data_IF_426743560376
#
_entry.id   IF_426743560376
#
_cell.length_a   1.000
_cell.length_b   1.000
_cell.length_c   1.000
_cell.angle_alpha   90.00
_cell.angle_beta   90.00
_cell.angle_gamma   90.00
#
_symmetry.space_group_name_H-M   'P 1'
#
loop_
_entity.id
_entity.type
_entity.pdbx_description
1 polymer ?
#
# COMPACT_ATOMS: atom_id res chain seq x y z
N UNK A 1 8.79 75.21 11.15
CA UNK A 1 8.11 74.44 10.57
C UNK A 1 9.10 73.70 9.96
N UNK A 2 10.01 72.53 10.72
CA UNK A 2 11.20 71.88 10.24
C UNK A 2 10.51 70.28 9.82
N UNK A 3 10.67 69.49 8.27
CA UNK A 3 10.44 68.41 8.35
C UNK A 3 11.31 67.29 8.74
N UNK A 4 10.94 66.06 9.67
CA UNK A 4 11.98 65.21 9.76
C UNK A 4 11.92 64.09 8.65
N UNK A 5 12.84 64.04 7.76
CA UNK A 5 13.30 63.03 7.15
C UNK A 5 13.56 61.58 8.26
N UNK A 6 12.58 60.39 8.04
CA UNK A 6 13.57 58.85 8.53
C UNK A 6 14.34 58.11 7.47
N UNK A 7 14.99 57.31 7.66
CA UNK A 7 16.56 57.07 6.78
C UNK A 7 14.90 55.26 6.46
N UNK A 8 16.01 54.69 5.11
CA UNK A 8 15.17 53.72 4.65
C UNK A 8 16.43 52.52 5.16
N UNK A 9 15.34 51.43 5.63
CA UNK A 9 16.10 50.07 6.24
C UNK A 9 16.66 49.55 4.88
N UNK A 10 18.01 49.02 4.92
CA UNK A 10 18.11 47.93 4.09
C UNK A 10 17.65 46.96 4.29
N UNK A 11 17.16 45.70 3.63
CA UNK A 11 17.17 44.93 4.13
C UNK A 11 18.25 44.12 3.00
N UNK A 12 18.95 43.49 4.35
CA UNK A 12 20.41 42.56 3.74
C UNK A 12 19.60 40.99 3.12
N UNK A 13 19.72 40.61 1.93
CA UNK A 13 19.17 39.45 1.61
C UNK A 13 20.39 38.45 2.04
N UNK A 14 20.49 37.08 2.54
CA UNK A 14 21.03 36.02 3.01
C UNK A 14 21.40 35.64 1.67
N UNK A 15 22.98 34.96 1.14
CA UNK A 15 23.30 34.44 -0.13
C UNK A 15 22.65 32.88 -0.24
N UNK A 16 21.71 31.83 0.74
CA UNK A 16 21.10 30.91 0.28
C UNK A 16 19.75 31.15 -0.41
N UNK A 17 19.19 31.70 -0.73
CA UNK A 17 18.01 31.76 -2.27
C UNK A 17 18.53 31.23 -3.35
N UNK A 18 19.64 32.04 -3.63
CA UNK A 18 20.24 31.45 -5.07
C UNK A 18 20.51 29.83 -5.66
N UNK A 19 20.46 28.65 -4.54
CA UNK A 19 20.30 27.54 -4.95
C UNK A 19 19.28 26.72 -5.27
N UNK A 20 18.08 27.09 -5.07
CA UNK A 20 16.99 27.03 -5.29
C UNK A 20 16.37 27.02 -6.65
N UNK A 21 16.28 28.11 -7.37
CA UNK A 21 16.40 28.71 -8.30
C UNK A 21 17.03 28.29 -9.83
N UNK A 22 18.24 27.56 -9.33
CA UNK A 22 19.08 27.12 -10.26
C UNK A 22 18.43 25.67 -10.79
N UNK A 23 17.97 24.61 -9.60
CA UNK A 23 17.22 23.14 -10.14
C UNK A 23 15.87 23.38 -10.61
N UNK A 24 15.44 24.54 -10.78
CA UNK A 24 14.06 24.59 -11.52
C UNK A 24 14.13 25.19 -12.92
N UNK A 25 15.28 25.49 -13.08
CA UNK A 25 15.84 26.09 -14.47
C UNK A 25 16.43 24.79 -15.91
N UNK A 26 17.00 23.52 -14.80
CA UNK A 26 17.22 22.49 -15.47
C UNK A 26 16.05 21.66 -15.73
N UNK A 27 15.01 21.56 -15.25
CA UNK A 27 14.32 20.44 -15.60
C UNK A 27 13.03 21.49 -16.61
N UNK A 28 12.91 22.53 -17.14
CA UNK A 28 12.21 23.12 -18.25
C UNK A 28 12.62 23.51 -19.18
N UNK A 29 13.78 23.07 -19.90
CA UNK A 29 14.65 22.87 -21.03
C UNK A 29 14.20 21.08 -21.44
N UNK A 30 13.23 20.45 -21.52
CA UNK A 30 13.11 18.89 -21.61
C UNK A 30 11.74 19.10 -22.17
N UNK A 31 10.33 20.17 -22.16
CA UNK A 31 9.42 19.87 -22.94
C UNK A 31 9.26 20.42 -23.83
N UNK A 32 9.44 20.15 -24.87
CA UNK A 32 9.67 20.57 -26.39
C UNK A 32 7.92 20.03 -26.64
N UNK A 33 6.94 20.94 -27.08
CA UNK A 33 5.72 20.55 -26.98
C UNK A 33 5.46 19.38 -28.26
N UNK A 34 5.01 18.13 -27.96
CA UNK A 34 5.23 16.35 -29.08
C UNK A 34 4.01 17.24 -29.71
N UNK A 35 4.09 17.22 -31.04
CA UNK A 35 3.06 17.22 -31.86
C UNK A 35 2.51 16.24 -31.84
N UNK A 36 0.63 16.81 -31.76
CA UNK A 36 -0.40 15.70 -31.93
C UNK A 36 -0.41 15.11 -33.11
N UNK A 37 0.02 13.55 -32.98
CA UNK A 37 -0.22 12.26 -33.75
C UNK A 37 -1.55 12.25 -33.06
N UNK A 38 -2.39 12.73 -34.13
CA UNK A 38 -3.97 12.10 -34.15
C UNK A 38 -3.53 10.29 -34.37
N UNK A 39 -3.49 9.56 -33.30
CA UNK A 39 -3.79 8.00 -33.57
C UNK A 39 -5.47 7.63 -33.98
N UNK A 40 -5.07 7.55 -35.32
CA UNK A 40 -6.49 6.70 -36.04
C UNK A 40 -5.91 5.54 -35.47
N UNK A 41 -6.90 4.27 -35.08
CA UNK A 41 -6.16 2.99 -34.93
C UNK A 41 -5.88 2.40 -34.05
N UNK A 42 -6.54 2.18 -33.13
CA UNK A 42 -6.38 1.36 -31.91
C UNK A 42 -6.38 0.11 -32.33
N UNK A 43 -5.51 -0.65 -32.97
CA UNK A 43 -5.36 -1.72 -32.96
C UNK A 43 -5.23 -2.47 -31.57
N UNK A 44 -6.09 -3.57 -31.55
CA UNK A 44 -6.35 -4.24 -30.55
C UNK A 44 -5.41 -4.72 -29.72
N UNK A 45 -4.01 -4.49 -29.29
CA UNK A 45 -3.12 -4.83 -29.25
C UNK A 45 -3.47 -6.12 -27.99
N UNK A 46 -3.16 -7.18 -28.15
CA UNK A 46 -3.19 -8.44 -27.28
C UNK A 46 -2.51 -7.76 -25.93
N UNK A 47 -3.23 -7.57 -24.86
CA UNK A 47 -2.76 -7.31 -23.41
C UNK A 47 -1.98 -8.51 -22.96
N UNK A 48 -0.62 -8.49 -23.28
CA UNK A 48 0.16 -9.72 -22.39
C UNK A 48 0.52 -9.51 -21.23
N UNK A 49 -0.53 -9.98 -20.56
CA UNK A 49 -0.49 -10.31 -19.02
C UNK A 49 0.80 -10.90 -18.47
N UNK A 50 2.17 -11.01 -18.00
CA UNK A 50 2.65 -11.72 -17.39
C UNK A 50 2.04 -13.42 -16.02
N UNK A 51 0.90 -12.69 -16.07
CA UNK A 51 0.54 -14.22 -15.23
C UNK A 51 0.56 -15.58 -16.37
N UNK A 52 0.65 -16.29 -15.64
CA UNK A 52 1.00 -18.05 -16.26
C UNK A 52 -0.31 -18.67 -16.21
N UNK A 53 -0.11 -19.85 -17.63
CA UNK A 53 -1.46 -20.32 -17.92
C UNK A 53 -2.20 -20.22 -16.82
N UNK A 54 -1.68 -21.67 -15.76
CA UNK A 54 -1.73 -22.22 -14.73
C UNK A 54 -2.72 -21.24 -13.37
N UNK A 55 -2.43 -19.85 -13.45
CA UNK A 55 -2.93 -19.23 -12.52
C UNK A 55 -4.15 -18.72 -13.06
N UNK A 56 -4.40 -18.41 -14.20
CA UNK A 56 -5.11 -18.04 -15.35
C UNK A 56 -6.40 -18.88 -14.99
N UNK A 57 -5.97 -20.45 -15.29
CA UNK A 57 -6.75 -21.31 -15.24
C UNK A 57 -7.62 -21.61 -13.76
N UNK A 58 -6.88 -21.09 -12.53
CA UNK A 58 -6.87 -21.85 -11.24
C UNK A 58 -8.19 -19.94 -10.58
N UNK A 59 -7.85 -19.10 -11.66
CA UNK A 59 -8.11 -17.73 -10.73
C UNK A 59 -9.81 -17.56 -10.59
N UNK A 60 -10.42 -18.04 -11.74
CA UNK A 60 -12.25 -18.22 -11.14
C UNK A 60 -12.24 -19.12 -9.79
N UNK A 61 -11.81 -20.28 -9.46
CA UNK A 61 -12.19 -21.03 -8.47
C UNK A 61 -11.61 -20.57 -7.36
N UNK A 62 -10.15 -19.84 -7.62
CA UNK A 62 -10.54 -19.23 -5.90
C UNK A 62 -10.87 -17.66 -5.78
N UNK A 63 -11.22 -17.40 -6.89
CA UNK A 63 -12.20 -16.36 -6.69
C UNK A 63 -13.22 -16.66 -5.90
N UNK A 64 -13.84 -17.65 -6.32
CA UNK A 64 -15.35 -18.22 -6.07
C UNK A 64 -15.32 -18.65 -4.24
N UNK A 65 -14.36 -19.16 -4.39
CA UNK A 65 -13.96 -19.86 -3.15
C UNK A 65 -12.03 -19.88 -2.92
N UNK A 66 -11.72 -18.58 -2.05
CA UNK A 66 -9.81 -18.28 -1.90
C UNK A 66 -9.53 -19.62 -0.88
N UNK A 67 -8.63 -20.13 -1.76
CA UNK A 67 -7.94 -21.35 -1.14
C UNK A 67 -7.19 -21.37 -0.04
N UNK A 68 -7.48 -22.59 0.64
CA UNK A 68 -7.01 -22.38 2.32
C UNK A 68 -6.18 -23.44 2.64
N UNK A 69 -5.25 -24.12 1.49
CA UNK A 69 -4.15 -24.86 0.80
C UNK A 69 -2.56 -24.48 1.56
N UNK A 70 -2.30 -24.52 2.21
CA UNK A 70 -1.22 -24.25 3.10
C UNK A 70 -1.26 -24.72 5.00
N UNK A 71 -0.09 -24.42 5.51
CA UNK A 71 -0.14 -24.40 7.18
C UNK A 71 0.05 -23.72 7.80
N UNK A 72 -0.19 -23.79 8.96
CA UNK A 72 -0.06 -22.64 10.07
C UNK A 72 1.03 -22.54 10.53
N UNK A 73 1.86 -23.77 10.47
CA UNK A 73 2.95 -23.86 11.58
C UNK A 73 4.11 -22.84 11.51
N UNK A 74 4.19 -22.79 10.13
CA UNK A 74 5.56 -21.68 9.94
C UNK A 74 5.41 -20.38 10.18
N UNK A 75 4.56 -19.83 10.77
CA UNK A 75 4.07 -18.41 10.88
C UNK A 75 3.42 -17.95 12.39
N UNK A 76 3.51 -16.87 12.14
CA UNK A 76 3.25 -16.09 13.71
C UNK A 76 1.82 -15.71 13.94
N UNK A 77 1.55 -15.71 15.27
CA UNK A 77 0.37 -14.82 15.42
C UNK A 77 -0.04 -13.97 14.73
N UNK A 78 -1.08 -13.30 14.72
CA UNK A 78 -1.30 -12.09 14.66
C UNK A 78 -1.23 -11.16 14.96
N UNK A 79 -0.30 -11.16 16.60
CA UNK A 79 0.28 -9.86 17.21
C UNK A 79 1.95 -10.51 18.00
N UNK A 80 2.34 -9.68 17.95
CA UNK A 80 3.68 -10.36 18.39
C UNK A 80 4.53 -8.66 19.00
N UNK A 81 4.80 -9.00 20.59
CA UNK A 81 6.09 -8.41 21.23
C UNK A 81 7.07 -8.74 20.71
N UNK A 82 7.92 -7.93 20.38
CA UNK A 82 9.31 -8.37 19.54
C UNK A 82 10.95 -7.56 20.54
N UNK A 83 10.51 -6.76 21.34
CA UNK A 83 11.25 -5.84 22.78
C UNK A 83 10.82 -5.68 23.51
N UNK A 84 11.53 -6.69 25.06
CA UNK A 84 11.36 -6.56 26.07
C UNK A 84 12.70 -6.16 26.71
N UNK A 85 12.27 -5.65 27.74
CA UNK A 85 11.20 -4.16 28.00
C UNK A 85 11.44 -3.36 26.77
N UNK A 86 10.12 -2.91 26.53
CA UNK A 86 9.21 -1.90 25.61
C UNK A 86 10.31 -0.78 25.74
N UNK A 87 10.69 -0.24 23.97
CA UNK A 87 11.09 1.02 24.30
C UNK A 87 10.49 2.01 24.60
N UNK A 88 11.32 3.40 25.09
CA UNK A 88 10.82 4.37 25.45
C UNK A 88 9.83 5.45 24.80
N UNK A 89 10.21 5.51 23.46
CA UNK A 89 9.52 6.35 22.69
C UNK A 89 9.71 5.23 20.93
N UNK A 90 8.35 4.96 20.83
CA UNK A 90 8.16 4.60 19.36
C UNK A 90 7.02 5.33 18.13
N UNK A 91 7.73 4.86 16.82
CA UNK A 91 7.06 6.03 16.28
C UNK A 91 5.79 4.63 15.42
N UNK A 92 4.57 4.79 15.01
CA UNK A 92 3.56 3.93 14.70
C UNK A 92 3.53 4.11 13.70
N UNK A 93 3.80 2.98 12.70
CA UNK A 93 3.32 2.67 10.94
C UNK A 93 1.68 1.64 11.26
N UNK A 94 1.14 2.58 10.54
CA UNK A 94 0.23 1.69 10.16
C UNK A 94 -0.03 1.19 8.46
N UNK A 95 -0.14 -0.24 8.02
CA UNK A 95 -0.46 -0.39 6.91
C UNK A 95 -1.89 -0.74 6.37
N UNK A 96 -2.21 -0.30 5.36
CA UNK A 96 -3.34 -0.87 4.67
C UNK A 96 -3.38 -1.24 3.25
N UNK A 97 -4.96 -2.29 2.88
CA UNK A 97 -4.78 -3.25 1.82
C UNK A 97 -4.94 -2.53 0.55
N UNK A 98 -5.24 -3.47 0.04
CA UNK A 98 -5.44 -2.71 -1.40
C UNK A 98 -6.54 -1.68 -1.46
N UNK A 99 -6.18 -0.64 -2.28
CA UNK A 99 -7.53 0.44 -2.60
C UNK A 99 -7.65 0.51 -3.73
N UNK A 100 -9.40 -0.48 -3.85
CA UNK A 100 -10.27 -0.61 -5.34
C UNK A 100 -11.22 -0.48 -5.46
N UNK A 101 -12.05 0.80 -6.22
CA UNK A 101 -12.79 1.15 -5.92
C UNK A 101 -14.07 0.99 -6.95
N UNK A 102 -13.94 0.07 -7.32
CA UNK A 102 -14.41 -0.50 -8.96
C UNK A 102 -16.03 -0.53 -8.86
N UNK A 103 -16.35 -1.32 -7.52
CA UNK A 103 -17.70 -2.13 -7.64
C UNK A 103 -18.23 -0.60 -6.66
N UNK A 104 -17.79 0.34 -5.63
CA UNK A 104 -18.32 1.43 -4.91
C UNK A 104 -18.52 2.26 -5.78
N UNK A 105 -19.80 2.98 -5.40
CA UNK A 105 -19.60 4.45 -5.90
C UNK A 105 -20.26 5.96 -5.37
N UNK A 106 -20.19 5.28 -3.34
CA UNK A 106 -19.72 6.07 -2.06
C UNK A 106 -18.89 6.07 -1.23
N UNK A 107 -18.37 6.96 -1.26
CA UNK A 107 -17.25 6.56 0.26
C UNK A 107 -18.00 5.88 0.79
N UNK A 108 -16.71 4.57 1.70
CA UNK A 108 -16.99 4.18 2.97
C UNK A 108 -17.73 4.40 4.06
N UNK A 109 -18.08 3.79 4.79
CA UNK A 109 -18.32 4.24 6.00
C UNK A 109 -17.45 3.26 6.87
N UNK A 110 -16.95 4.03 7.55
CA UNK A 110 -15.63 3.30 8.39
C UNK A 110 -16.43 3.58 9.70
N UNK A 111 -15.72 2.53 10.57
CA UNK A 111 -16.24 2.03 11.87
C UNK A 111 -15.81 3.01 12.96
N UNK A 112 -15.65 3.92 13.44
CA UNK A 112 -14.72 5.04 14.73
C UNK A 112 -13.34 4.07 15.49
N UNK A 113 -13.33 2.88 15.52
CA UNK A 113 -12.20 2.24 16.06
C UNK A 113 -11.20 2.12 15.07
N UNK A 114 -11.59 1.77 13.69
CA UNK A 114 -10.58 1.97 12.50
C UNK A 114 -10.03 3.35 12.53
N UNK A 115 -10.92 4.61 12.35
CA UNK A 115 -10.89 5.75 12.21
C UNK A 115 -9.58 6.03 13.28
N UNK A 116 -10.23 5.96 14.49
CA UNK A 116 -8.74 6.03 15.72
C UNK A 116 -7.88 5.29 15.31
N UNK A 117 -7.55 4.37 14.71
CA UNK A 117 -6.58 3.42 15.00
C UNK A 117 -5.39 4.19 14.03
N UNK A 118 -6.20 4.53 12.72
CA UNK A 118 -5.69 5.30 11.45
C UNK A 118 -5.23 6.26 11.98
N UNK A 119 -6.01 7.08 12.72
CA UNK A 119 -5.37 8.50 12.72
C UNK A 119 -4.66 8.49 13.69
N UNK A 120 -4.55 7.29 14.82
CA UNK A 120 -3.51 7.26 15.59
C UNK A 120 -2.17 7.07 15.70
N UNK A 121 -1.99 6.65 14.19
CA UNK A 121 -0.43 6.59 13.04
C UNK A 121 -0.09 7.49 12.87
N UNK A 122 1.86 7.26 12.88
CA UNK A 122 2.29 8.69 12.41
C UNK A 122 2.60 8.40 11.48
N UNK A 123 2.50 7.11 9.97
CA UNK A 123 2.69 7.27 8.86
C UNK A 123 1.45 6.00 8.52
N UNK A 124 1.06 6.07 7.52
CA UNK A 124 -0.24 5.39 6.85
C UNK A 124 0.35 5.03 5.22
N UNK A 125 0.53 3.46 5.62
CA UNK A 125 0.85 2.79 4.01
C UNK A 125 0.20 2.30 3.04
N UNK A 126 -0.58 2.11 2.18
CA UNK A 126 -1.20 1.24 1.49
C UNK A 126 -0.77 1.02 -0.08
N UNK A 127 -1.31 1.00 -1.00
CA UNK A 127 -1.62 0.56 -2.31
C UNK A 127 -3.03 0.72 -3.22
N UNK A 128 -2.63 2.06 -4.26
CA UNK A 128 -3.48 2.23 -4.86
C UNK A 128 -4.09 1.66 -5.69
N UNK A 129 -4.83 0.62 -6.11
CA UNK A 129 -5.03 -0.53 -6.95
C UNK A 129 -5.21 0.17 -8.22
N UNK A 130 -6.19 1.18 -8.15
CA UNK A 130 -6.92 2.00 -9.03
C UNK A 130 -6.06 2.91 -9.65
N UNK A 131 -6.23 2.90 -11.09
CA UNK A 131 -6.68 4.61 -11.43
C UNK A 131 -7.17 5.35 -11.29
N UNK A 132 -6.53 7.06 -10.63
CA UNK A 132 -7.33 8.02 -10.44
C UNK A 132 -7.56 8.83 -11.85
N UNK A 133 -8.80 8.59 -12.41
CA UNK A 133 -9.35 9.41 -13.58
C UNK A 133 -10.67 9.93 -13.42
N UNK A 134 -10.54 11.36 -14.03
CA UNK A 134 -11.88 11.78 -14.11
C UNK A 134 -12.77 10.83 -15.07
N UNK A 135 -12.52 10.07 -16.32
CA UNK A 135 -13.08 9.58 -17.06
C UNK A 135 -12.75 8.21 -17.36
N UNK A 136 -13.03 7.42 -17.35
CA UNK A 136 -12.37 5.46 -17.74
C UNK A 136 -12.10 5.93 -19.07
N UNK A 137 -11.01 5.39 -19.40
CA UNK A 137 -10.72 5.41 -20.98
C UNK A 137 -11.17 3.84 -21.42
N UNK A 138 -11.02 2.95 -20.43
CA UNK A 138 -11.50 1.73 -20.56
C UNK A 138 -13.20 1.13 -19.85
N UNK A 139 -13.74 1.59 -20.50
CA UNK A 139 -15.45 1.95 -19.96
C UNK A 139 -16.35 0.73 -20.03
N UNK A 140 -15.91 0.04 -20.59
CA UNK A 140 -16.41 -1.44 -20.47
C UNK A 140 -15.74 -2.49 -19.91
N UNK A 141 -14.38 -2.36 -19.96
CA UNK A 141 -13.72 -3.28 -19.02
C UNK A 141 -13.60 -2.83 -17.54
N UNK A 142 -13.94 -1.47 -16.84
CA UNK A 142 -14.29 -0.78 -15.92
C UNK A 142 -15.50 -1.37 -15.31
N UNK A 143 -16.99 -0.77 -15.95
CA UNK A 143 -18.00 -1.56 -15.87
C UNK A 143 -18.29 -3.14 -15.59
N UNK A 144 -17.53 -4.53 -16.28
CA UNK A 144 -16.91 -5.55 -16.08
C UNK A 144 -16.30 -5.94 -14.88
N UNK A 145 -15.58 -4.75 -14.24
CA UNK A 145 -14.05 -4.83 -12.80
C UNK A 145 -13.34 -5.46 -13.76
N UNK A 146 -12.72 -5.72 -15.13
CA UNK A 146 -11.31 -6.03 -15.36
C UNK A 146 -10.57 -4.71 -15.57
N UNK A 147 -10.82 -3.77 -15.37
CA UNK A 147 -9.92 -2.44 -15.37
C UNK A 147 -10.57 -1.60 -14.21
N UNK A 148 -9.47 -1.35 -13.78
CA UNK A 148 -9.87 -0.20 -12.33
C UNK A 148 -9.57 0.92 -12.66
N UNK A 149 -10.71 1.81 -12.08
CA UNK A 149 -10.59 3.40 -12.05
C UNK A 149 -11.28 3.59 -10.77
N UNK A 150 -11.07 4.87 -10.47
CA UNK A 150 -11.63 5.72 -9.76
C UNK A 150 -11.75 7.33 -10.10
N UNK A 151 -12.02 8.56 -9.21
CA UNK A 151 -12.46 9.79 -9.13
C UNK A 151 -11.17 9.96 -8.06
N UNK A 152 -10.53 10.78 -8.53
CA UNK A 152 -9.77 12.04 -7.23
C UNK A 152 -10.71 12.45 -6.40
N UNK A 153 -11.90 12.36 -6.44
CA UNK A 153 -13.07 12.66 -5.41
C UNK A 153 -13.25 11.54 -4.25
N UNK A 154 -13.16 10.57 -5.11
CA UNK A 154 -13.66 9.59 -4.13
C UNK A 154 -12.55 8.93 -3.50
N UNK A 155 -11.48 9.03 -3.79
CA UNK A 155 -10.04 8.85 -2.97
C UNK A 155 -9.89 9.62 -2.15
N UNK A 156 -10.32 10.98 -2.20
CA UNK A 156 -10.29 12.06 -1.29
C UNK A 156 -11.35 11.97 -0.01
N UNK A 157 -12.87 11.71 -0.40
CA UNK A 157 -13.82 11.29 0.12
C UNK A 157 -13.62 10.23 1.19
N UNK A 158 -12.96 8.67 0.63
CA UNK A 158 -13.04 7.42 0.92
C UNK A 158 -11.57 7.72 2.28
N UNK A 159 -10.67 8.39 2.10
CA UNK A 159 -9.48 9.02 3.17
C UNK A 159 -9.74 9.15 4.21
N UNK A 160 -10.60 10.25 3.58
CA UNK A 160 -11.65 11.06 5.03
C UNK A 160 -12.15 10.30 5.94
N UNK A 161 -13.45 9.73 5.13
CA UNK A 161 -14.15 8.48 5.78
C UNK A 161 -12.95 7.51 6.55
N UNK A 162 -12.18 7.26 6.56
CA UNK A 162 -11.31 6.47 7.30
C UNK A 162 -10.54 6.96 8.37
N UNK A 163 -10.64 8.19 8.34
CA UNK A 163 -9.42 9.09 9.35
C UNK A 163 -8.06 9.46 8.84
N UNK A 164 -8.02 9.03 7.88
CA UNK A 164 -6.51 9.26 6.77
C UNK A 164 -6.53 10.56 6.83
N UNK A 165 -5.10 11.31 7.78
CA UNK A 165 -4.57 12.70 6.97
C UNK A 165 -3.92 11.92 5.80
N UNK A 166 -3.93 13.15 4.87
CA UNK A 166 -3.14 12.89 3.72
C UNK A 166 -1.47 13.31 3.43
N UNK A 167 -1.56 14.24 4.59
CA UNK A 167 0.32 14.77 4.77
C UNK A 167 0.87 13.11 5.37
N UNK A 168 0.34 12.28 6.20
CA UNK A 168 0.59 11.17 7.25
C UNK A 168 0.53 10.01 5.58
N UNK A 169 0.51 10.25 4.78
CA UNK A 169 -0.20 9.43 3.94
C UNK A 169 1.13 8.71 2.93
N UNK A 170 1.22 7.35 2.72
CA UNK A 170 2.03 7.46 1.70
C UNK A 170 1.75 5.92 0.52
N UNK A 171 1.51 5.91 -0.76
CA UNK A 171 0.67 5.07 -1.36
C UNK A 171 1.51 4.43 -2.35
N UNK A 172 1.31 3.35 -2.87
CA UNK A 172 2.48 2.49 -3.94
C UNK A 172 0.94 3.14 -4.91
N UNK A 173 2.52 2.46 -6.13
CA UNK A 173 1.43 2.70 -7.46
C UNK A 173 2.15 1.46 -8.64
N UNK A 174 3.15 0.62 -7.46
CA UNK A 174 3.85 -0.44 -8.11
C UNK A 174 2.80 -1.66 -8.15
N UNK A 175 1.19 -1.64 -9.13
CA UNK A 175 0.64 -2.79 -9.19
C UNK A 175 0.21 -3.26 -10.62
N UNK A 176 -0.29 -4.21 -10.56
CA UNK A 176 -0.24 -4.82 -12.34
C UNK A 176 -1.67 -3.68 -12.78
N UNK A 177 -2.42 -3.35 -12.00
CA UNK A 177 -3.73 -2.16 -12.59
C UNK A 177 -3.33 -0.68 -13.11
N UNK A 178 -2.37 -0.47 -12.63
CA UNK A 178 -1.94 1.54 -12.66
C UNK A 178 -2.16 1.54 -13.78
N UNK A 179 -1.90 0.75 -15.04
CA UNK A 179 -1.86 1.00 -16.34
C UNK A 179 -3.25 0.79 -17.36
N UNK A 180 -4.33 0.55 -16.19
CA UNK A 180 -5.94 0.29 -16.88
C UNK A 180 -6.44 0.89 -17.68
N UNK A 181 -6.08 2.37 -17.52
CA UNK A 181 -6.75 3.28 -18.22
C UNK A 181 -5.51 4.24 -18.96
N UNK A 182 -4.80 2.90 -19.68
CA UNK A 182 -3.62 3.59 -20.68
C UNK A 182 -2.40 4.61 -20.01
N UNK A 183 -1.65 4.68 -20.46
CA UNK A 183 -0.59 5.78 -20.24
C UNK A 183 -1.24 7.11 -20.09
N UNK A 184 -2.45 7.62 -20.95
CA UNK A 184 -2.66 8.82 -20.24
C UNK A 184 -3.60 9.04 -19.57
N UNK A 185 -4.91 7.87 -18.58
CA UNK A 185 -4.55 7.74 -17.38
C UNK A 185 -3.31 7.57 -16.47
N UNK A 186 -2.35 6.77 -16.58
CA UNK A 186 -1.26 6.74 -15.33
C UNK A 186 -0.85 8.33 -15.22
N UNK A 187 -1.09 9.23 -16.60
CA UNK A 187 -0.17 10.39 -15.87
C UNK A 187 -1.34 11.14 -15.33
N UNK A 188 -2.77 11.23 -15.82
CA UNK A 188 -3.75 11.57 -15.14
C UNK A 188 -3.61 11.23 -13.27
N UNK A 189 -3.42 9.85 -13.27
CA UNK A 189 -3.47 9.38 -11.81
C UNK A 189 -2.05 9.91 -11.11
N UNK A 190 -1.27 10.41 -11.86
CA UNK A 190 0.38 10.33 -11.21
C UNK A 190 -0.19 12.19 -10.73
N UNK A 191 -0.96 13.11 -11.50
CA UNK A 191 -0.97 14.51 -11.39
C UNK A 191 -2.41 14.41 -10.52
N UNK A 192 -3.11 13.50 -10.52
CA UNK A 192 -3.94 13.69 -8.81
C UNK A 192 -3.52 13.39 -7.84
N UNK A 193 -2.24 12.62 -7.58
CA UNK A 193 -1.62 12.91 -6.65
C UNK A 193 -0.72 13.83 -6.02
N UNK A 194 -0.20 14.31 -6.83
CA UNK A 194 0.01 15.44 -6.98
C UNK A 194 -0.57 16.77 -6.56
N UNK A 195 -1.94 16.77 -6.86
CA UNK A 195 -2.85 17.84 -6.42
C UNK A 195 -3.57 17.64 -5.24
N UNK A 196 -3.30 16.35 -4.54
CA UNK A 196 -4.14 16.07 -3.35
C UNK A 196 -2.91 15.86 -2.19
N UNK A 197 -1.74 16.15 -3.12
CA UNK A 197 -0.41 16.24 -1.80
C UNK A 197 -0.44 14.97 -0.81
N UNK A 198 -0.61 14.02 -2.17
CA UNK A 198 -0.30 12.31 -1.21
C UNK A 198 0.98 12.10 -1.86
N UNK A 199 2.07 11.35 -0.81
CA UNK A 199 3.38 10.78 -1.43
C UNK A 199 3.03 9.77 -2.44
N UNK A 200 3.85 9.21 -3.21
CA UNK A 200 3.64 7.75 -4.02
C UNK A 200 4.93 7.11 -3.68
N UNK A 201 5.07 5.52 -4.04
CA UNK A 201 6.41 5.38 -4.03
C UNK A 201 5.94 4.19 -5.56
N UNK A 202 6.80 3.49 -5.66
CA UNK A 202 7.21 2.17 -6.81
C UNK A 202 6.69 3.14 -7.60
N UNK A 203 6.61 4.08 -8.02
CA UNK A 203 7.55 4.51 -9.74
C UNK A 203 8.88 4.63 -10.48
N UNK A 204 9.35 4.63 -11.17
CA UNK A 204 10.63 4.74 -11.54
C UNK A 204 11.27 5.89 -11.36
N UNK A 205 10.52 6.73 -11.35
CA UNK A 205 10.84 8.17 -11.16
C UNK A 205 11.25 9.07 -9.30
N UNK A 206 10.51 7.99 -8.22
CA UNK A 206 11.05 7.96 -7.51
C UNK A 206 12.25 7.26 -6.71
N UNK A 207 12.84 6.47 -7.51
CA UNK A 207 13.92 5.63 -7.37
C UNK A 207 14.19 4.03 -6.52
N UNK A 208 14.29 3.48 -6.42
CA UNK A 208 14.53 2.22 -6.00
C UNK A 208 13.81 2.23 -4.41
N UNK A 209 14.31 2.71 -3.52
CA UNK A 209 14.07 3.44 -2.34
C UNK A 209 13.82 4.94 -2.13
N UNK A 210 12.25 5.26 -1.65
CA UNK A 210 11.90 6.24 -1.40
C UNK A 210 12.16 6.41 0.53
N UNK A 211 13.20 7.48 1.04
CA UNK A 211 13.34 7.81 2.43
C UNK A 211 12.02 8.96 2.85
N UNK A 212 11.74 8.48 3.65
CA UNK A 212 10.55 9.10 4.55
C UNK A 212 10.84 9.53 5.97
N UNK A 213 10.81 11.03 6.73
CA UNK A 213 10.92 10.94 7.49
C UNK A 213 9.85 11.20 8.44
N UNK A 214 10.10 9.82 9.18
CA UNK A 214 8.67 9.97 10.90
C UNK A 214 9.02 9.98 11.97
N UNK A 215 8.81 11.11 12.70
CA UNK A 215 9.55 11.51 13.46
C UNK A 215 11.00 11.69 13.85
N UNK A 216 11.66 11.26 14.87
CA UNK A 216 13.55 10.89 14.64
C UNK A 216 13.59 10.10 13.65
N UNK A 217 13.11 9.28 12.98
CA UNK A 217 13.35 8.14 11.71
C UNK A 217 13.29 8.31 10.59
N UNK A 218 14.44 7.73 10.08
CA UNK A 218 14.66 7.90 8.77
C UNK A 218 13.83 6.29 8.17
N UNK A 219 12.81 6.17 7.68
CA UNK A 219 12.67 5.27 7.03
C UNK A 219 12.21 5.09 5.38
N UNK A 220 12.49 4.09 5.23
CA UNK A 220 13.45 3.87 3.35
C UNK A 220 11.75 2.89 3.05
N UNK A 221 11.38 3.37 2.06
CA UNK A 221 10.25 2.26 1.47
C UNK A 221 10.31 2.11 0.10
N UNK A 222 10.72 0.78 -0.20
CA UNK A 222 10.92 0.07 -1.81
C UNK A 222 9.29 -0.67 -2.45
N UNK A 223 8.79 0.04 -3.55
CA UNK A 223 7.65 -0.72 -3.70
C UNK A 223 7.77 -1.33 -5.24
N UNK A 224 7.55 -2.44 -5.44
CA UNK A 224 7.51 -3.17 -6.51
C UNK A 224 6.37 -4.09 -6.69
N UNK A 225 6.24 -4.29 -8.08
CA UNK A 225 4.83 -4.86 -8.34
C UNK A 225 6.05 -6.46 -9.60
N UNK A 226 5.44 -7.42 -8.77
CA UNK A 226 5.93 -8.65 -9.93
C UNK A 226 4.54 -8.94 -10.94
N UNK A 227 3.46 -8.42 -11.34
CA UNK A 227 2.58 -8.24 -11.83
C UNK A 227 1.73 -7.41 -12.30
N UNK A 228 1.79 -7.94 -14.07
CA UNK A 228 1.14 -6.42 -14.97
C UNK A 228 -0.17 -7.07 -15.78
N UNK A 229 -0.86 -6.06 -16.10
CA UNK A 229 -2.10 -6.77 -16.75
C UNK A 229 -2.05 -5.93 -18.33
N UNK A 230 -1.08 -4.96 -18.56
CA UNK A 230 -0.85 -4.53 -19.91
C UNK A 230 0.90 -5.32 -20.61
N UNK A 231 1.30 -4.40 -21.72
CA UNK A 231 2.46 -5.02 -22.18
C UNK A 231 3.34 -4.23 -21.36
N UNK A 232 4.71 -4.84 -21.28
CA UNK A 232 5.78 -4.45 -20.19
C UNK A 232 6.39 -3.46 -20.93
N UNK A 233 5.95 -2.81 -22.51
CA UNK A 233 6.88 -1.44 -22.26
C UNK A 233 6.18 -0.13 -22.06
N UNK A 234 4.93 -0.39 -21.67
CA UNK A 234 4.16 0.45 -20.92
C UNK A 234 4.54 0.67 -19.60
N UNK A 235 4.96 -0.54 -18.67
CA UNK A 235 5.42 -0.70 -18.04
C UNK A 235 7.13 -0.28 -17.50
N UNK A 236 7.91 -0.56 -18.31
CA UNK A 236 9.34 0.02 -18.18
C UNK A 236 9.51 1.56 -18.25
N UNK A 237 10.27 2.17 -17.19
CA UNK A 237 10.38 3.19 -17.03
C UNK A 237 9.31 3.81 -15.86
N UNK A 238 8.32 3.28 -15.63
CA UNK A 238 7.35 3.79 -14.63
C UNK A 238 6.88 3.43 -13.84
N UNK A 239 6.91 2.34 -14.07
CA UNK A 239 6.75 1.61 -12.74
C UNK A 239 7.81 0.40 -12.12
N UNK A 240 7.96 0.71 -10.89
CA UNK A 240 8.80 -0.37 -10.37
C UNK A 240 8.35 -2.09 -10.86
N UNK A 241 9.68 -2.87 -11.31
CA UNK A 241 9.37 -4.11 -11.31
C UNK A 241 10.53 -4.83 -10.72
N UNK A 242 11.43 -4.12 -10.28
CA UNK A 242 12.24 -4.46 -9.87
C UNK A 242 12.61 -5.04 -8.54
N UNK A 243 12.36 -6.22 -8.18
CA UNK A 243 12.87 -7.18 -6.74
C UNK A 243 13.71 -7.19 -6.13
N UNK A 244 14.61 -6.70 -6.86
CA UNK A 244 16.13 -7.37 -6.37
C UNK A 244 16.99 -6.26 -5.29
N UNK A 245 16.90 -6.53 -4.02
CA UNK A 245 17.28 -5.31 -3.23
C UNK A 245 18.79 -5.06 -2.79
N UNK A 246 19.59 -5.77 -3.61
CA UNK A 246 20.96 -5.87 -3.92
C UNK A 246 21.20 -4.01 -4.16
N UNK A 247 20.41 -3.71 -5.43
CA UNK A 247 20.66 -2.05 -5.57
C UNK A 247 19.77 -1.17 -4.42
N UNK A 248 19.44 -1.46 -3.72
CA UNK A 248 18.30 -0.63 -3.04
C UNK A 248 19.33 0.31 -2.26
N UNK A 249 19.41 1.56 -2.08
CA UNK A 249 19.71 2.68 -1.09
C UNK A 249 19.47 2.27 0.28
N UNK A 250 20.69 2.26 1.42
CA UNK A 250 20.32 2.44 3.00
C UNK A 250 20.94 3.37 3.78
N UNK A 251 22.00 4.06 3.17
CA UNK A 251 22.75 4.70 4.09
C UNK A 251 21.96 5.69 4.78
N UNK A 252 21.88 5.66 5.81
CA UNK A 252 21.42 6.89 6.95
C UNK A 252 19.75 6.25 6.68
N UNK A 253 19.11 5.25 6.69
CA UNK A 253 17.77 4.79 6.89
C UNK A 253 18.25 3.82 7.97
N UNK A 254 16.78 4.30 9.31
CA UNK A 254 17.06 3.24 10.34
C UNK A 254 16.27 2.03 10.28
N UNK A 255 15.19 2.19 9.55
CA UNK A 255 14.52 0.65 8.82
C UNK A 255 14.15 0.82 6.85
N UNK A 256 14.17 -0.28 6.57
CA UNK A 256 14.09 -0.56 5.13
C UNK A 256 12.76 -0.95 5.33
N UNK A 257 11.90 -0.90 4.55
CA UNK A 257 10.51 -1.37 4.26
C UNK A 257 9.87 -1.77 2.96
N UNK A 258 9.58 -2.77 2.40
CA UNK A 258 9.60 -3.70 1.38
C UNK A 258 7.43 -3.28 0.80
N UNK A 259 7.28 -3.07 0.25
CA UNK A 259 5.43 -2.61 0.20
C UNK A 259 5.43 -3.50 -1.51
N UNK A 260 5.71 -4.98 -1.61
CA UNK A 260 5.48 -5.51 -2.61
C UNK A 260 4.13 -5.83 -3.19
N UNK A 261 3.78 -5.82 -4.70
CA UNK A 261 2.65 -6.66 -4.94
C UNK A 261 2.96 -7.26 -5.39
N UNK A 262 2.55 -9.00 -4.72
CA UNK A 262 3.27 -10.17 -5.29
C UNK A 262 2.36 -11.16 -4.90
N UNK A 263 2.31 -12.57 -5.17
CA UNK A 263 1.79 -13.81 -4.47
C UNK A 263 0.38 -13.98 -5.97
N UNK A 264 -0.35 -14.85 -5.58
CA UNK A 264 -1.27 -15.47 -6.63
C UNK A 264 -2.80 -14.59 -5.39
N UNK A 265 -3.98 -14.15 -6.31
CA UNK A 265 -5.16 -13.45 -5.98
C UNK A 265 -5.81 -14.69 -5.18
N UNK A 266 -6.29 -15.19 -4.48
CA UNK A 266 -7.28 -15.31 -3.22
C UNK A 266 -6.98 -16.95 -2.92
N UNK A 267 -5.41 -17.08 -2.28
CA UNK A 267 -5.02 -17.74 -1.76
C UNK A 267 -4.32 -17.30 -0.39
N UNK A 268 -4.72 -18.16 0.96
CA UNK A 268 -4.68 -17.46 2.22
C UNK A 268 -3.16 -17.71 2.87
N UNK A 269 -2.60 -18.81 1.94
CA UNK A 269 -1.15 -19.07 2.02
C UNK A 269 -0.06 -18.76 1.01
N UNK A 270 0.72 -17.95 1.45
CA UNK A 270 1.99 -17.65 0.27
C UNK A 270 2.41 -18.54 -0.27
N UNK A 271 2.84 -18.50 -1.46
CA UNK A 271 3.40 -19.87 -2.48
C UNK A 271 5.12 -19.89 -1.92
N UNK A 272 5.85 -20.75 -2.56
CA UNK A 272 6.96 -21.29 -1.91
C UNK A 272 8.20 -20.23 -2.75
N UNK A 273 7.65 -19.94 -3.57
CA UNK A 273 8.17 -18.08 -4.33
C UNK A 273 8.14 -17.25 -4.06
N UNK A 274 6.97 -17.00 -3.17
CA UNK A 274 6.64 -15.33 -2.63
C UNK A 274 7.46 -15.90 -0.96
N UNK A 275 7.09 -16.92 -0.27
CA UNK A 275 7.98 -16.94 0.78
C UNK A 275 9.80 -17.37 0.71
N UNK A 276 10.26 -17.23 -0.35
CA UNK A 276 11.22 -17.12 -0.80
C UNK A 276 12.17 -16.40 -1.09
N UNK A 277 11.49 -15.05 -1.84
CA UNK A 277 11.60 -13.49 -2.35
C UNK A 277 11.52 -12.82 -0.76
N UNK A 278 10.75 -13.09 -0.01
CA UNK A 278 10.50 -12.60 1.77
C UNK A 278 11.83 -12.98 2.38
N UNK A 279 12.16 -14.49 1.96
CA UNK A 279 13.90 -14.77 2.44
C UNK A 279 14.73 -13.40 2.46
N UNK A 280 14.92 -13.55 0.73
CA UNK A 280 15.66 -13.01 0.20
C UNK A 280 15.67 -11.23 0.52
N UNK A 281 14.63 -10.69 0.66
CA UNK A 281 14.62 -9.51 1.66
C UNK A 281 14.84 -9.32 2.73
N UNK A 282 14.51 -9.99 3.47
CA UNK A 282 15.02 -10.28 5.05
C UNK A 282 16.58 -10.46 4.81
N UNK A 283 17.23 -11.01 4.00
CA UNK A 283 18.94 -11.23 4.33
C UNK A 283 19.64 -10.12 3.73
N UNK A 284 18.60 -9.17 3.03
CA UNK A 284 19.74 -8.71 2.42
C UNK A 284 18.88 -7.00 3.08
N UNK A 285 18.44 -7.27 4.66
CA UNK A 285 18.60 -6.32 5.73
C UNK A 285 17.12 -5.34 5.47
N UNK A 286 16.26 -5.73 4.60
CA UNK A 286 14.92 -5.13 4.64
C UNK A 286 14.26 -5.85 5.79
N UNK A 287 13.58 -4.42 6.92
CA UNK A 287 13.38 -5.17 8.48
C UNK A 287 11.63 -5.26 7.99
N UNK A 288 10.95 -4.85 7.54
CA UNK A 288 9.40 -4.86 7.64
C UNK A 288 8.81 -5.26 6.00
N UNK A 289 8.09 -5.88 5.90
CA UNK A 289 7.38 -6.40 4.47
C UNK A 289 5.68 -6.23 4.30
N UNK A 290 5.31 -5.69 3.66
CA UNK A 290 3.88 -5.02 3.68
C UNK A 290 3.41 -6.12 2.52
N UNK A 291 2.74 -6.76 2.19
CA UNK A 291 2.40 -7.30 1.05
C UNK A 291 1.17 -7.64 0.55
N UNK A 292 1.06 -6.85 -0.60
CA UNK A 292 -0.27 -7.09 -1.30
C UNK A 292 -0.60 -7.89 -2.54
N UNK A 293 -2.43 -7.68 -3.15
CA UNK A 293 -2.28 -8.65 -4.37
C UNK A 293 -3.05 -9.35 -4.08
N UNK A 294 -3.25 -10.42 -3.23
CA UNK A 294 -3.51 -11.45 -2.52
C UNK A 294 -5.08 -11.16 -2.80
N UNK A 295 -5.63 -10.27 -2.00
CA UNK A 295 -7.10 -9.37 -2.02
C UNK A 295 -7.49 -10.39 -1.24
N UNK A 296 -6.79 -11.43 -0.19
CA UNK A 296 -7.41 -11.73 0.92
C UNK A 296 -5.77 -11.73 1.78
N UNK A 297 -6.52 -11.67 2.94
CA UNK A 297 -5.90 -11.67 4.74
C UNK A 297 -4.51 -12.85 4.70
N UNK A 298 -3.05 -12.75 4.25
CA UNK A 298 -2.51 -13.65 4.64
C UNK A 298 -1.71 -13.79 5.96
N UNK A 299 -1.15 -14.81 6.24
CA UNK A 299 -0.20 -14.75 7.57
C UNK A 299 0.87 -13.86 7.60
N UNK A 300 1.71 -13.53 8.83
CA UNK A 300 2.35 -12.72 9.20
C UNK A 300 3.68 -13.94 9.56
N UNK A 301 5.00 -13.98 8.80
CA UNK A 301 5.94 -14.72 8.97
C UNK A 301 7.64 -14.19 10.09
N UNK A 302 7.90 -14.40 10.68
CA UNK A 302 9.50 -13.79 11.00
C UNK A 302 10.11 -14.52 10.89
N UNK A 303 11.10 -13.68 10.06
CA UNK A 303 12.30 -14.06 9.38
C UNK A 303 13.14 -13.39 9.94
N UNK A 304 14.31 -14.31 10.75
CA UNK A 304 14.89 -13.41 11.79
C UNK A 304 14.66 -12.29 12.73
N UNK A 305 14.97 -10.78 12.46
CA UNK A 305 14.42 -9.53 12.70
C UNK A 305 13.41 -8.91 11.82
N UNK A 306 13.16 -9.63 10.65
CA UNK A 306 12.28 -9.42 10.00
C UNK A 306 10.64 -9.69 10.09
N UNK A 307 9.84 -8.64 10.32
CA UNK A 307 8.30 -8.94 9.91
C UNK A 307 7.41 -8.67 8.37
N UNK A 308 7.33 -10.07 8.12
CA UNK A 308 6.37 -10.33 7.08
C UNK A 308 4.73 -10.88 7.01
N UNK A 309 4.13 -9.56 6.48
CA UNK A 309 3.10 -9.48 6.72
C UNK A 309 2.87 -9.77 4.91
N UNK A 310 2.17 -11.24 4.54
CA UNK A 310 2.63 -11.55 3.15
C UNK A 310 1.27 -10.93 2.53
N UNK A 311 0.20 -10.54 3.35
CA UNK A 311 -0.97 -9.86 2.17
C UNK A 311 -2.29 -9.91 3.03
N UNK A 312 -2.29 -8.26 3.59
CA UNK A 312 -3.32 -7.89 4.30
C UNK A 312 -4.84 -7.91 3.39
N UNK A 313 -4.95 -7.97 2.27
CA UNK A 313 -6.37 -8.11 1.52
C UNK A 313 -6.49 -6.96 1.04
N UNK A 314 -8.39 -6.56 0.47
CA UNK A 314 -8.37 -5.19 0.27
C UNK A 314 -8.52 -3.98 1.59
N UNK A 315 -8.53 -3.04 1.55
CA UNK A 315 -8.79 -2.18 2.61
C UNK A 315 -10.41 -1.24 1.96
N UNK A 316 -10.38 -0.98 0.45
CA UNK A 316 -11.21 -0.48 0.32
C UNK A 316 -11.69 -1.00 -1.31
N UNK A 317 -12.99 -0.67 -1.40
CA UNK A 317 -13.78 -1.41 -2.67
C UNK A 317 -13.05 -2.93 -2.95
N UNK A 318 -13.75 -3.46 -4.54
CA UNK A 318 -13.88 -4.43 -4.56
C UNK A 318 -14.01 -4.58 -6.48
N UNK A 319 -13.11 -5.26 -7.43
CA UNK A 319 -12.89 -4.92 -8.60
C UNK A 319 -14.71 -6.09 -8.96
N UNK A 320 -15.11 -6.76 -8.26
CA UNK A 320 -16.57 -7.31 -8.45
C UNK A 320 -17.80 -6.82 -7.22
N UNK A 321 -18.99 -6.06 -7.83
CA UNK A 321 -19.89 -6.14 -6.63
C UNK A 321 -20.04 -7.46 -6.26
N UNK A 322 -19.86 -8.64 -6.32
CA UNK A 322 -20.07 -9.91 -5.86
C UNK A 322 -18.99 -10.47 -5.19
N UNK A 323 -17.69 -9.86 -5.15
CA UNK A 323 -16.57 -10.84 -4.29
C UNK A 323 -17.44 -11.78 -2.94
N UNK A 324 -17.26 -12.81 -2.87
CA UNK A 324 -17.18 -13.68 -2.20
C UNK A 324 -16.93 -13.13 -0.74
N UNK A 325 -17.54 -13.67 0.59
CA UNK A 325 -17.21 -13.09 1.75
C UNK A 325 -15.82 -13.32 2.32
N UNK A 326 -15.11 -14.52 1.52
CA UNK A 326 -13.73 -14.47 2.76
C UNK A 326 -12.95 -13.29 2.08
N UNK A 327 -12.78 -13.23 0.75
CA UNK A 327 -12.44 -11.87 0.03
C UNK A 327 -12.87 -10.55 0.89
N UNK A 328 -13.39 -10.53 1.23
CA UNK A 328 -13.96 -8.99 2.22
C UNK A 328 -13.58 -8.74 3.49
N UNK A 329 -12.61 -9.65 3.90
CA UNK A 329 -12.09 -9.32 5.22
C UNK A 329 -10.61 -9.13 4.50
N UNK A 330 -10.42 -7.95 5.55
CA UNK A 330 -9.39 -7.27 5.08
C UNK A 330 -8.28 -7.02 6.59
N UNK A 331 -7.22 -6.66 6.29
CA UNK A 331 -6.39 -6.20 8.00
C UNK A 331 -5.48 -5.18 7.97
N UNK A 332 -5.57 -4.37 8.92
CA UNK A 332 -4.72 -3.52 8.89
C UNK A 332 -3.64 -4.08 9.87
N UNK A 333 -2.27 -3.47 9.70
CA UNK A 333 -0.98 -4.15 10.11
C UNK A 333 -0.57 -2.38 10.97
N UNK A 334 -0.54 -2.81 12.30
CA UNK A 334 -0.23 -1.45 12.77
C UNK A 334 1.44 -1.90 13.16
N UNK A 335 2.38 -1.33 13.04
CA UNK A 335 4.01 -1.49 13.49
C UNK A 335 4.61 -0.59 14.48
N UNK A 336 4.77 -0.91 15.67
CA UNK A 336 5.68 -0.04 16.39
C UNK A 336 7.25 0.03 16.23
N UNK A 337 7.76 1.03 16.04
CA UNK A 337 9.33 0.94 15.53
C UNK A 337 9.79 1.82 16.96
N UNK A 338 11.05 1.34 17.34
CA UNK A 338 11.91 1.89 18.43
C UNK A 338 12.54 2.95 17.97
N UNK A 339 12.41 4.56 18.31
CA UNK A 339 12.99 5.54 18.24
C UNK A 339 14.22 6.05 19.67
N UNK A 340 14.10 4.96 20.09
CA UNK A 340 15.17 5.34 21.49
C UNK A 340 16.61 4.57 20.32
N UNK A 341 17.93 5.87 21.43
CA UNK A 341 19.13 5.27 20.55
C UNK A 341 19.50 4.67 20.17
N UNK A 342 19.42 3.31 21.14
CA UNK A 342 20.23 2.09 21.33
C UNK A 342 19.44 0.90 20.17
N UNK A 343 18.16 1.12 20.05
CA UNK A 343 17.56 -0.06 19.12
C UNK A 343 16.35 0.64 18.32
N UNK A 344 17.35 2.16 17.77
CA UNK A 344 16.40 2.85 16.59
C UNK A 344 16.54 2.04 15.48
N UNK A 345 15.13 2.15 14.89
CA UNK A 345 14.96 1.44 13.49
C UNK A 345 14.28 0.09 13.64
N UNK A 346 14.41 -0.71 15.08
CA UNK A 346 13.89 -1.45 15.57
C UNK A 346 12.76 -2.35 15.57
N UNK A 347 11.78 -3.17 15.07
CA UNK A 347 10.58 -3.65 15.37
C UNK A 347 10.31 -3.72 17.34
N UNK A 348 9.00 -2.79 17.37
CA UNK A 348 9.29 -3.39 18.97
C UNK A 348 8.37 -4.15 18.97
N UNK A 349 6.80 -3.84 18.04
CA UNK A 349 5.35 -4.75 18.67
C UNK A 349 5.01 -4.81 17.39
N UNK A 350 4.24 -5.41 16.64
CA UNK A 350 3.17 -5.60 15.44
C UNK A 350 1.72 -6.39 15.97
N UNK A 351 1.01 -5.93 15.15
CA UNK A 351 -0.77 -6.23 15.59
C UNK A 351 -1.69 -5.91 13.59
N UNK A 352 -1.69 -7.14 13.98
CA UNK A 352 -3.11 -7.27 12.69
C UNK A 352 -4.45 -7.01 13.19
N UNK A 353 -4.91 -6.62 12.63
CA UNK A 353 -6.45 -5.47 12.92
C UNK A 353 -7.49 -6.32 11.83
N UNK A 354 -7.84 -7.31 11.96
CA UNK A 354 -8.57 -7.83 10.94
C UNK A 354 -10.25 -6.92 10.71
N UNK A 355 -10.84 -6.67 9.80
CA UNK A 355 -11.89 -6.50 9.50
C UNK A 355 -12.83 -7.00 8.47
N UNK A 356 -14.38 -6.65 8.27
CA UNK A 356 -14.99 -6.96 7.33
C UNK A 356 -15.33 -5.56 6.74
N UNK A 357 -15.45 -5.88 5.43
CA UNK A 357 -16.09 -5.36 4.41
C UNK A 357 -17.43 -5.32 3.67
N UNK A 358 -18.47 -4.89 4.80
CA UNK A 358 -20.12 -5.34 4.86
C UNK A 358 -20.49 -4.40 3.56
N UNK A 359 -21.67 -4.54 2.98
CA UNK A 359 -22.11 -4.07 2.03
C UNK A 359 -23.06 -3.24 2.36
N UNK A 360 -23.09 -2.16 1.94
CA UNK A 360 -24.22 -0.86 2.85
C UNK A 360 -24.56 -0.08 1.44
N UNK A 361 -26.23 -0.87 0.48
CA UNK A 361 -25.98 -0.11 -0.23
C UNK A 361 -25.07 0.07 -1.76
N UNK A 362 -24.96 1.28 -2.00
CA UNK A 362 -24.32 1.58 -2.91
C UNK A 362 -22.50 1.65 -2.61
N UNK A 363 -22.09 1.55 -1.43
CA UNK A 363 -20.55 1.63 -0.50
C UNK A 363 -19.87 -0.05 0.43
N UNK A 364 -19.17 0.12 0.89
CA UNK A 364 -19.03 -0.66 1.77
C UNK A 364 -18.54 -0.20 3.36
N UNK A 365 -19.55 -1.03 4.39
CA UNK A 365 -19.24 -0.19 5.71
C UNK A 365 -17.71 -1.31 6.58
N UNK A 366 -16.62 -0.70 7.01
CA UNK A 366 -15.49 -1.15 7.15
C UNK A 366 -15.76 -1.96 9.40
N UNK A 367 -15.71 -2.66 9.31
CA UNK A 367 -16.09 -2.80 10.85
C UNK A 367 -15.14 -3.61 11.01
N UNK A 368 -14.58 -3.61 12.25
CA UNK A 368 -13.21 -4.39 12.87
C UNK A 368 -14.02 -6.02 13.29
N UNK A 369 -13.62 -7.28 13.35
CA UNK A 369 -14.13 -8.62 13.52
C UNK A 369 -14.77 -8.71 15.08
N UNK A 370 -13.71 -7.93 15.66
CA UNK A 370 -14.33 -7.74 17.24
C UNK A 370 -15.62 -6.76 17.44
N UNK A 371 -15.76 -6.05 16.80
CA UNK A 371 -17.00 -5.53 16.73
C UNK A 371 -18.17 -6.28 15.95
N UNK A 372 -17.72 -7.41 15.38
CA UNK A 372 -18.82 -7.92 14.45
C UNK A 372 -20.07 -8.72 15.70
N UNK A 373 -21.18 -9.72 15.02
CA UNK A 373 -21.62 -9.89 16.37
C UNK A 373 -22.03 -11.49 15.55
N UNK A 374 -23.20 -12.25 16.41
CA UNK A 374 -23.45 -13.40 15.69
C UNK A 374 -22.69 -14.10 14.92
N UNK A 375 -23.28 -14.81 14.14
CA UNK A 375 -23.08 -15.69 13.04
C UNK A 375 -21.45 -15.11 12.11
N UNK A 376 -21.83 -13.42 11.48
CA UNK A 376 -20.78 -13.15 10.90
C UNK A 376 -19.37 -13.19 11.66
N UNK A 377 -19.76 -12.54 12.79
CA UNK A 377 -18.00 -13.01 14.05
C UNK A 377 -17.84 -14.19 13.84
N UNK A 378 -18.64 -15.57 13.84
CA UNK A 378 -18.35 -16.68 14.26
C UNK A 378 -17.36 -17.39 13.01
N UNK A 379 -17.84 -16.75 11.70
CA UNK A 379 -17.81 -17.47 10.06
C UNK A 379 -16.58 -16.66 9.80
N UNK A 380 -16.05 -15.39 10.36
CA UNK A 380 -15.06 -14.71 10.34
C UNK A 380 -13.79 -14.91 11.09
N UNK A 381 -14.32 -15.03 12.30
CA UNK A 381 -12.75 -15.70 13.45
C UNK A 381 -12.63 -17.05 12.73
N UNK A 382 -13.30 -18.13 12.63
CA UNK A 382 -12.96 -19.69 12.04
C UNK A 382 -12.23 -19.51 11.06
N UNK A 383 -12.26 -18.94 9.74
CA UNK A 383 -11.48 -18.52 8.78
C UNK A 383 -10.02 -17.73 9.35
N UNK A 384 -10.22 -16.69 10.09
CA UNK A 384 -8.70 -16.35 10.83
C UNK A 384 -8.42 -17.42 11.32
N UNK A 385 -8.91 -18.22 12.24
CA UNK A 385 -8.33 -19.19 13.00
C UNK A 385 -7.98 -20.42 12.04
N UNK A 386 -7.78 -20.17 11.39
CA UNK A 386 -7.72 -21.48 9.73
C UNK A 386 -6.54 -20.64 9.23
N UNK A 387 -5.84 -19.39 9.15
CA UNK A 387 -4.96 -18.78 8.48
C UNK A 387 -3.75 -18.44 9.61
N UNK A 388 -4.34 -18.04 10.79
CA UNK A 388 -2.81 -17.52 12.12
C UNK A 388 -3.17 -18.52 12.90
N UNK A 389 -1.82 -19.28 13.57
CA UNK A 389 -1.51 -20.01 14.61
C UNK A 389 -2.04 -18.70 15.76
N UNK A 390 -2.77 -19.88 16.85
CA UNK A 390 -3.10 -19.77 18.24
C UNK A 390 -2.04 -18.92 19.16
N UNK A 391 -2.13 -17.97 19.55
CA UNK A 391 -1.29 -16.94 20.41
C UNK A 391 -0.71 -18.28 21.14
N UNK A 392 0.63 -18.12 21.68
CA UNK A 392 1.11 -19.01 22.67
C UNK A 392 0.54 -19.14 23.88
N UNK A 393 -0.18 -20.13 24.16
CA UNK A 393 -0.71 -20.15 25.88
C UNK A 393 0.41 -20.11 27.09
N UNK A 394 -0.09 -18.67 27.60
CA UNK A 394 0.70 -18.44 28.54
C UNK A 394 0.58 -19.72 29.52
N UNK A 395 1.87 -20.54 29.22
CA UNK A 395 2.07 -21.15 30.10
C UNK A 395 2.29 -20.71 31.81
N UNK A 396 1.06 -20.90 32.02
CA UNK A 396 1.17 -20.59 33.68
C UNK A 396 2.78 -21.09 34.42
N UNK A 397 3.27 -19.76 35.29
CA UNK A 397 4.20 -19.56 35.98
C UNK A 397 3.73 -20.52 37.00
N UNK A 398 4.26 -21.69 37.22
CA UNK A 398 3.58 -22.41 38.59
C UNK A 398 4.04 -21.94 39.61
N UNK A 399 2.90 -21.89 40.33
CA UNK A 399 3.01 -21.09 42.18
C UNK A 399 3.71 -21.41 43.01
#
# INVERSE_FOLDING_TARGET
MKAVSRPASRVIFSPNICRAAQIYTICSAALQPARRTVYTGQTIGHRVSNYPFSYKLSWLPRFLKPSLAGDVQDFAPMAGTLMDPPPRQTMRLAFVGDISAVANRSAPDCDPAIKALLGAADLVIGNCESPVVDRASAALGTTLGTHHAMSERFLAEALAAAGISREKLLLSLANNHVLDQGVAGFDETVAAFQRLGIRTIGLVANGPVMPVRVGPLDIGFAAFTLWRNADENLFTGRVSMDSDPAGWPRAGLDLLCAVPHWDWEFRHFPRAETRALARRLAGQGVGLIAGHHAHVVQPVERIDKTVVAYGLGDFLGTAFARQPWPGRIGSILTVDVSADAGTRGTIASYRLHPFMRLRAGDHERLVLVEALEGRVRDKVEGRLKAIFPSPPTDQGVPA
#
